data_IF_163655320039
#
_entry.id   IF_163655320039
#
_cell.length_a   1.000
_cell.length_b   1.000
_cell.length_c   1.000
_cell.angle_alpha   90.00
_cell.angle_beta   90.00
_cell.angle_gamma   90.00
#
_symmetry.space_group_name_H-M   'P 1'
#
loop_
_entity.id
_entity.type
_entity.pdbx_description
1 polymer ?
#
# COMPACT_ATOMS: atom_id res chain seq x y z
N UNK A 1 3.00 21.41 -6.29
CA UNK A 1 1.09 21.02 -5.94
C UNK A 1 1.66 19.60 -5.87
N UNK A 2 1.42 19.01 -4.72
CA UNK A 2 1.81 17.86 -4.37
C UNK A 2 1.00 16.35 -4.92
N UNK A 3 0.43 16.31 -5.58
CA UNK A 3 -0.61 15.53 -6.19
C UNK A 3 -1.44 14.77 -5.42
N UNK A 4 -1.19 13.41 -5.31
CA UNK A 4 -1.94 12.47 -4.50
C UNK A 4 -1.21 12.23 -3.23
N UNK A 5 0.11 13.08 -2.47
CA UNK A 5 0.41 12.48 -1.87
C UNK A 5 -0.13 12.92 -0.43
N UNK A 6 -0.95 13.80 0.01
CA UNK A 6 -1.65 14.23 0.58
C UNK A 6 -2.54 13.14 1.05
N UNK A 7 -3.30 12.78 0.20
CA UNK A 7 -4.27 11.75 0.46
C UNK A 7 -3.29 10.61 0.65
N UNK A 8 -2.19 9.95 0.21
CA UNK A 8 -1.55 8.68 0.62
C UNK A 8 -1.31 8.99 2.04
N UNK A 9 -0.72 10.05 2.68
CA UNK A 9 -0.10 10.49 3.62
C UNK A 9 -1.59 10.00 4.94
N UNK A 10 -2.66 10.84 4.40
CA UNK A 10 -3.65 10.28 5.52
C UNK A 10 -4.44 9.16 5.48
N UNK A 11 -4.50 8.49 4.27
CA UNK A 11 -4.70 7.05 4.30
C UNK A 11 -3.40 6.01 4.69
N UNK A 12 -2.27 6.42 4.66
CA UNK A 12 -1.56 5.98 5.57
C UNK A 12 -1.08 5.80 7.12
N UNK A 13 -1.76 7.49 7.61
CA UNK A 13 -1.70 7.79 8.71
C UNK A 13 -2.63 7.28 9.74
N UNK A 14 -4.29 7.68 9.12
CA UNK A 14 -5.37 7.54 9.50
C UNK A 14 -6.04 6.14 9.30
N UNK A 15 -5.97 5.59 8.19
CA UNK A 15 -6.77 4.47 8.15
C UNK A 15 -5.79 3.42 8.31
N UNK A 16 -4.53 3.26 7.83
CA UNK A 16 -3.94 1.79 7.80
C UNK A 16 -2.83 2.26 9.40
N UNK A 17 -2.13 3.58 9.86
CA UNK A 17 -1.59 3.38 10.89
C UNK A 17 -0.37 2.86 10.74
N UNK A 18 0.10 3.06 9.32
CA UNK A 18 1.82 2.89 9.42
C UNK A 18 2.72 3.95 9.25
N UNK A 19 1.95 5.26 9.11
CA UNK A 19 3.15 6.25 9.42
C UNK A 19 2.74 7.73 10.06
N UNK A 20 3.69 8.31 10.12
CA UNK A 20 3.32 9.69 10.93
C UNK A 20 3.63 10.90 9.99
N UNK A 21 3.11 11.89 9.69
CA UNK A 21 3.04 13.25 9.45
C UNK A 21 3.94 13.99 10.09
N UNK A 22 5.00 14.81 9.04
CA UNK A 22 5.95 15.71 9.71
C UNK A 22 5.83 17.07 9.12
N UNK A 23 4.84 17.29 7.94
CA UNK A 23 4.52 18.66 7.25
C UNK A 23 3.23 18.47 6.68
N UNK A 24 2.37 19.60 7.02
CA UNK A 24 1.42 19.02 6.34
C UNK A 24 1.34 21.02 5.55
N UNK A 25 0.93 21.02 4.52
CA UNK A 25 0.49 22.64 4.02
C UNK A 25 1.40 23.17 3.12
N UNK A 26 1.71 24.88 2.83
CA UNK A 26 2.78 25.45 2.06
C UNK A 26 3.78 25.64 3.06
N UNK A 27 3.66 25.88 4.08
CA UNK A 27 5.22 26.08 5.12
C UNK A 27 5.86 25.01 4.74
N UNK A 28 6.67 25.08 3.97
CA UNK A 28 8.04 24.21 4.10
C UNK A 28 8.85 24.51 4.80
N UNK A 29 8.88 24.66 5.98
CA UNK A 29 9.73 24.55 7.44
C UNK A 29 9.16 23.60 8.52
N UNK A 30 10.22 22.55 8.20
CA UNK A 30 9.94 21.43 9.00
C UNK A 30 11.21 21.64 9.91
N UNK A 31 11.23 21.92 11.41
CA UNK A 31 12.45 21.99 12.09
C UNK A 31 13.18 20.93 12.46
N UNK A 32 14.36 20.51 12.74
CA UNK A 32 15.61 19.49 13.01
C UNK A 32 14.53 18.84 14.07
N UNK A 33 14.09 19.53 15.65
CA UNK A 33 13.33 18.92 16.44
C UNK A 33 11.99 18.21 16.37
N UNK A 34 11.19 18.47 15.02
CA UNK A 34 9.73 18.16 14.90
C UNK A 34 10.21 16.52 14.25
N UNK A 35 11.49 16.99 13.18
CA UNK A 35 12.03 15.37 13.04
C UNK A 35 12.51 14.35 13.84
N UNK A 36 12.92 14.85 14.84
CA UNK A 36 14.10 13.92 15.83
C UNK A 36 12.78 13.52 16.36
N UNK A 37 11.71 13.94 17.05
CA UNK A 37 10.73 13.76 18.08
C UNK A 37 9.64 12.44 17.17
N UNK A 38 9.95 12.81 16.08
CA UNK A 38 8.93 11.80 15.09
C UNK A 38 9.34 10.90 14.57
N UNK A 39 11.20 10.87 14.79
CA UNK A 39 12.00 9.28 14.46
C UNK A 39 12.29 9.01 16.07
N UNK A 40 11.86 9.33 17.16
CA UNK A 40 11.91 9.14 18.25
C UNK A 40 10.79 8.11 18.29
N UNK A 41 9.48 8.83 18.05
CA UNK A 41 8.15 8.44 18.00
C UNK A 41 8.27 7.07 16.94
N UNK A 42 8.49 6.61 16.32
CA UNK A 42 8.52 5.75 15.54
C UNK A 42 9.64 4.48 15.76
N UNK A 43 11.21 5.07 16.00
CA UNK A 43 11.83 4.12 16.65
C UNK A 43 12.49 3.93 17.94
N UNK A 44 11.82 4.78 18.84
CA UNK A 44 11.89 4.85 20.61
C UNK A 44 11.47 3.26 20.88
N UNK A 45 12.53 2.60 21.76
CA UNK A 45 12.19 1.12 22.10
C UNK A 45 11.07 1.00 23.27
N UNK A 46 11.10 2.42 23.68
CA UNK A 46 9.84 2.71 24.88
C UNK A 46 8.79 3.02 24.04
N UNK A 47 9.01 3.42 22.98
CA UNK A 47 7.46 4.20 22.35
C UNK A 47 6.25 3.15 21.62
N UNK A 48 5.21 2.96 22.74
CA UNK A 48 3.95 2.09 22.24
C UNK A 48 3.11 2.15 20.79
N UNK A 49 3.55 3.70 20.57
CA UNK A 49 2.52 3.77 19.70
C UNK A 49 3.90 3.71 18.20
N UNK A 50 5.07 3.97 18.43
CA UNK A 50 6.28 3.12 17.21
C UNK A 50 5.79 1.74 17.08
N UNK A 51 5.98 1.45 18.21
CA UNK A 51 5.49 -0.48 18.27
C UNK A 51 4.58 -0.98 17.33
N UNK A 52 3.14 -0.02 17.73
CA UNK A 52 2.13 -0.47 17.12
C UNK A 52 2.18 -0.14 15.31
N UNK A 53 2.82 1.15 14.84
CA UNK A 53 2.75 1.76 13.48
C UNK A 53 4.11 0.55 12.93
N UNK A 54 4.98 -0.30 13.27
CA UNK A 54 5.49 -1.25 12.62
C UNK A 54 4.76 -2.35 13.15
N UNK A 55 4.57 -2.90 13.70
CA UNK A 55 4.00 -3.66 13.79
C UNK A 55 2.38 -4.26 12.90
N UNK A 56 1.47 -3.28 12.43
CA UNK A 56 1.17 -2.64 11.62
C UNK A 56 1.41 -2.73 9.94
N UNK A 57 2.64 -1.98 9.93
CA UNK A 57 3.33 -2.17 9.37
C UNK A 57 3.81 -3.67 8.61
N UNK A 58 4.00 -4.50 9.65
CA UNK A 58 4.10 -5.53 9.44
C UNK A 58 3.13 -6.93 9.15
N UNK A 59 1.96 -6.22 9.27
CA UNK A 59 0.34 -6.88 9.28
C UNK A 59 0.27 -6.68 8.16
N UNK A 60 0.34 -5.33 7.49
CA UNK A 60 -0.21 -4.67 6.02
C UNK A 60 0.56 -5.44 4.94
N UNK A 61 1.95 -5.38 5.09
CA UNK A 61 3.64 -6.36 4.40
C UNK A 61 2.85 -7.51 4.24
N UNK A 62 2.51 -8.02 5.29
CA UNK A 62 2.06 -9.67 4.78
C UNK A 62 0.86 -9.58 4.10
N UNK A 63 0.01 -8.85 4.17
CA UNK A 63 -1.49 -8.84 3.42
C UNK A 63 -0.90 -8.52 2.21
N UNK A 64 -0.33 -8.01 1.95
CA UNK A 64 0.29 -7.38 0.50
C UNK A 64 1.18 -8.52 -0.07
N UNK A 65 1.87 -9.26 0.36
CA UNK A 65 2.64 -10.54 -0.04
C UNK A 65 1.46 -11.61 0.05
N UNK A 66 0.66 -11.51 0.42
CA UNK A 66 -0.51 -12.97 0.74
C UNK A 66 -1.17 -12.51 -0.84
N UNK A 67 -1.99 -11.37 -1.04
CA UNK A 67 -2.64 -10.69 -2.14
C UNK A 67 -1.57 -11.14 -3.70
N UNK A 68 -0.24 -11.15 -3.64
CA UNK A 68 0.61 -11.07 -4.45
C UNK A 68 1.18 -12.16 -4.65
N UNK A 69 0.61 -13.30 -4.05
CA UNK A 69 1.50 -14.97 -4.78
C UNK A 69 1.08 -15.16 -5.50
N UNK A 70 2.02 -16.19 -6.19
CA UNK A 70 1.43 -16.76 -7.85
C UNK A 70 1.22 -17.78 -7.63
N UNK A 71 1.23 -18.54 -6.21
CA UNK A 71 1.01 -20.04 -5.89
C UNK A 71 1.38 -21.05 -6.40
N UNK A 72 2.84 -20.94 -6.76
CA UNK A 72 3.88 -22.14 -6.87
C UNK A 72 3.99 -23.17 -5.78
N UNK A 73 3.77 -22.05 -4.36
CA UNK A 73 4.13 -22.75 -3.30
C UNK A 73 3.72 -23.77 -2.61
N UNK A 74 1.61 -23.49 -2.99
CA UNK A 74 0.89 -23.86 -2.30
C UNK A 74 -0.29 -24.15 -2.88
N UNK A 75 -0.02 -23.92 -4.35
CA UNK A 75 -1.55 -24.21 -5.23
C UNK A 75 -2.08 -22.95 -5.43
N UNK A 76 -2.21 -21.98 -4.63
CA UNK A 76 -3.46 -20.97 -4.50
C UNK A 76 -2.76 -19.59 -4.77
N UNK A 77 -3.22 -19.06 -5.69
CA UNK A 77 -2.83 -17.84 -6.06
C UNK A 77 -3.72 -16.64 -5.52
N UNK A 78 -2.67 -15.64 -4.70
CA UNK A 78 -3.24 -14.58 -4.38
C UNK A 78 -4.29 -13.54 -5.02
N UNK A 79 -4.98 -12.80 -4.38
CA UNK A 79 -6.62 -12.38 -5.14
C UNK A 79 -5.86 -11.34 -6.01
N UNK A 80 -4.79 -10.49 -6.14
CA UNK A 80 -4.32 -9.64 -6.24
C UNK A 80 -3.85 -10.08 -8.22
N UNK A 81 -3.12 -11.35 -8.17
CA UNK A 81 -2.63 -12.07 -9.23
C UNK A 81 -4.17 -12.85 -9.89
N UNK A 82 -4.68 -13.12 -9.48
CA UNK A 82 -5.95 -13.80 -9.99
C UNK A 82 -7.02 -12.66 -10.51
N UNK A 83 -6.63 -11.43 -10.29
CA UNK A 83 -7.85 -10.35 -10.46
C UNK A 83 -7.23 -10.11 -11.52
N UNK A 84 -5.90 -9.69 -11.85
CA UNK A 84 -5.17 -9.58 -13.03
C UNK A 84 -5.60 -10.55 -13.93
N UNK A 85 -5.52 -12.25 -13.68
CA UNK A 85 -5.79 -13.20 -14.63
C UNK A 85 -7.15 -13.27 -15.16
N UNK A 86 -8.32 -13.04 -14.13
CA UNK A 86 -9.72 -12.70 -14.71
C UNK A 86 -10.01 -11.56 -15.67
N UNK A 87 -8.83 -9.84 -15.37
CA UNK A 87 -8.95 -9.13 -16.50
C UNK A 87 -8.89 -9.33 -17.48
N UNK A 88 -7.34 -10.25 -17.52
CA UNK A 88 -7.17 -10.76 -19.62
C UNK A 88 -7.68 -11.93 -19.98
N UNK A 89 -7.78 -12.67 -19.04
CA UNK A 89 -8.93 -13.83 -19.75
C UNK A 89 -10.70 -12.90 -20.19
N UNK A 90 -10.58 -12.26 -19.76
CA UNK A 90 -12.38 -11.19 -20.22
C UNK A 90 -11.63 -10.81 -21.60
N UNK A 91 -11.08 -9.71 -21.12
CA UNK A 91 -10.03 -9.06 -22.35
C UNK A 91 -9.82 -9.96 -23.59
N UNK A 92 -9.08 -11.15 -23.37
CA UNK A 92 -8.63 -12.12 -24.38
C UNK A 92 -9.73 -12.67 -25.30
N UNK A 93 -11.57 -13.44 -24.49
CA UNK A 93 -12.27 -13.46 -24.99
C UNK A 93 -13.34 -12.53 -25.84
N UNK A 94 -13.21 -10.92 -25.15
CA UNK A 94 -13.82 -9.87 -25.96
C UNK A 94 -13.12 -10.57 -27.56
N UNK A 95 -11.89 -10.32 -28.01
CA UNK A 95 -10.85 -10.35 -28.56
C UNK A 95 -11.37 -11.49 -29.96
N UNK A 96 -11.76 -12.63 -29.19
CA UNK A 96 -12.46 -13.65 -30.13
C UNK A 96 -13.66 -13.26 -30.60
N UNK A 97 -14.74 -13.17 -30.13
CA UNK A 97 -16.02 -12.78 -30.36
C UNK A 97 -15.95 -11.58 -31.14
N UNK A 98 -14.91 -10.44 -31.33
CA UNK A 98 -15.23 -9.88 -32.26
C UNK A 98 -14.30 -9.80 -33.28
N UNK A 99 -13.84 -10.91 -33.26
CA UNK A 99 -12.62 -12.18 -34.71
C UNK A 99 -14.04 -12.91 -35.58
N UNK A 100 -14.33 -13.77 -34.63
CA UNK A 100 -15.42 -14.63 -35.01
C UNK A 100 -16.94 -13.74 -36.15
N UNK A 101 -17.37 -12.48 -35.32
CA UNK A 101 -18.43 -11.87 -35.59
C UNK A 101 -18.21 -11.18 -37.47
N UNK A 102 -16.54 -11.37 -37.60
CA UNK A 102 -15.84 -10.84 -38.88
C UNK A 102 -15.78 -11.39 -39.98
N UNK A 103 -16.18 -12.52 -39.87
CA UNK A 103 -16.06 -14.00 -40.66
C UNK A 103 -17.62 -14.13 -41.18
#
# INVERSE_FOLDING_TARGET
MAAEQFFNCKLLEEEMGVCVEVARGKSCEVKYEDIVEKIELVMGESSESGVKIRENACKIKDMIRNAAKDGEEDGVKGSSVRGIDEFLSAAGKSNKTTLNDRE
#
